data_IF_149460971268
#
_entry.id   IF_149460971268
#
_cell.length_a   1.000
_cell.length_b   1.000
_cell.length_c   1.000
_cell.angle_alpha   90.00
_cell.angle_beta   90.00
_cell.angle_gamma   90.00
#
_symmetry.space_group_name_H-M   'P 1'
#
loop_
_entity.id
_entity.type
_entity.pdbx_description
1 polymer ?
#
# COMPACT_ATOMS: atom_id res chain seq x y z
N UNK A 1 20.47 6.38 -24.91
CA UNK A 1 20.72 6.08 -24.75
C UNK A 1 19.50 6.49 -23.52
N UNK A 2 18.64 6.53 -23.54
CA UNK A 2 17.60 6.38 -23.10
C UNK A 2 16.95 6.14 -22.53
N UNK A 3 16.47 5.40 -22.35
CA UNK A 3 15.51 5.06 -22.07
C UNK A 3 15.53 5.53 -21.05
N UNK A 4 15.26 5.58 -20.38
CA UNK A 4 15.25 5.39 -18.94
C UNK A 4 13.52 6.25 -18.72
N UNK A 5 12.81 6.40 -19.01
CA UNK A 5 11.66 7.53 -18.51
C UNK A 5 10.93 6.17 -18.10
N UNK A 6 9.99 5.05 -19.10
CA UNK A 6 9.49 4.73 -18.59
C UNK A 6 10.20 3.69 -18.08
N UNK A 7 10.98 3.06 -18.04
CA UNK A 7 11.69 2.01 -17.07
C UNK A 7 11.48 2.23 -15.87
N UNK A 8 11.89 4.10 -15.30
CA UNK A 8 11.38 4.43 -14.61
C UNK A 8 10.15 4.42 -14.00
N UNK A 9 9.07 4.41 -14.58
CA UNK A 9 7.91 5.02 -14.16
C UNK A 9 7.47 3.46 -13.80
N UNK A 10 7.95 2.32 -13.79
CA UNK A 10 7.84 0.82 -13.56
C UNK A 10 8.77 1.20 -12.33
N UNK A 11 9.33 1.46 -12.04
CA UNK A 11 10.40 0.84 -10.80
C UNK A 11 9.48 0.98 -9.30
N UNK A 12 8.29 1.96 -9.59
CA UNK A 12 7.59 1.67 -8.37
C UNK A 12 6.91 0.70 -7.92
N UNK A 13 6.64 -0.31 -8.82
CA UNK A 13 6.67 -1.91 -8.39
C UNK A 13 7.28 -2.59 -8.95
N UNK A 14 8.78 -2.60 -9.61
CA UNK A 14 9.58 -3.65 -10.14
C UNK A 14 9.94 -4.47 -8.78
N UNK A 15 10.44 -3.66 -7.21
CA UNK A 15 11.36 -4.04 -6.34
C UNK A 15 9.77 -5.13 -5.72
N UNK A 16 8.89 -5.00 -5.80
CA UNK A 16 7.98 -5.53 -4.88
C UNK A 16 6.96 -6.71 -5.74
N UNK A 17 7.42 -8.02 -5.23
CA UNK A 17 7.29 -8.75 -5.78
C UNK A 17 6.40 -10.45 -4.87
N UNK A 18 6.69 -10.06 -4.11
CA UNK A 18 5.87 -11.03 -3.07
C UNK A 18 4.71 -10.60 -2.62
N UNK A 19 3.92 -11.64 -2.89
CA UNK A 19 2.28 -11.38 -2.58
C UNK A 19 2.04 -11.35 -1.31
N UNK A 20 1.29 -10.59 -0.62
CA UNK A 20 0.91 -10.75 1.36
C UNK A 20 -0.20 -10.60 1.39
N UNK A 21 -0.93 -11.29 2.01
CA UNK A 21 -2.46 -10.96 2.78
C UNK A 21 -2.44 -11.46 4.17
N UNK A 22 -2.25 -10.52 4.94
CA UNK A 22 -1.53 -10.71 6.14
C UNK A 22 -2.39 -9.40 7.08
N UNK A 23 -3.25 -10.13 8.64
CA UNK A 23 -3.30 -9.19 9.78
C UNK A 23 -2.39 -8.31 10.35
N UNK A 24 -2.08 -7.22 10.42
CA UNK A 24 -1.09 -6.72 11.20
C UNK A 24 -1.69 -5.30 12.42
N UNK A 25 -0.96 -5.02 12.86
CA UNK A 25 -1.20 -4.06 13.77
C UNK A 25 -0.58 -2.28 13.45
N UNK A 26 -1.61 -1.51 13.53
CA UNK A 26 -1.09 -0.33 13.07
C UNK A 26 -0.37 0.17 14.20
N UNK A 27 0.62 0.88 14.15
CA UNK A 27 1.69 1.88 15.18
C UNK A 27 1.68 2.59 14.73
N UNK A 28 1.94 3.56 13.70
CA UNK A 28 1.92 4.76 13.66
C UNK A 28 1.08 5.33 12.15
N UNK A 29 1.11 6.26 12.12
CA UNK A 29 0.37 7.06 10.65
C UNK A 29 1.35 8.23 9.96
N UNK A 30 1.68 8.25 8.71
CA UNK A 30 2.67 9.33 7.98
C UNK A 30 1.88 9.82 7.24
N UNK A 31 0.92 10.46 7.33
CA UNK A 31 0.43 11.15 6.16
C UNK A 31 0.82 12.62 5.83
N UNK A 32 2.11 12.24 4.66
CA UNK A 32 2.81 13.46 4.37
C UNK A 32 3.58 13.05 2.76
N UNK A 33 3.67 13.73 2.14
CA UNK A 33 4.81 13.61 0.65
C UNK A 33 6.07 13.08 1.17
N UNK A 34 6.15 11.92 0.50
CA UNK A 34 5.93 11.95 -0.96
C UNK A 34 5.17 10.69 -1.20
N UNK A 35 5.02 9.84 0.06
CA UNK A 35 3.26 9.14 -0.25
C UNK A 35 3.27 8.62 1.48
N UNK A 36 1.67 8.72 1.64
CA UNK A 36 1.26 7.86 2.73
C UNK A 36 1.86 6.97 3.45
N UNK A 37 2.01 6.57 4.08
CA UNK A 37 2.50 5.51 4.81
C UNK A 37 1.77 5.40 6.08
N UNK A 38 1.94 3.59 6.65
CA UNK A 38 1.95 3.65 7.97
C UNK A 38 2.83 2.05 8.46
N UNK A 39 2.83 2.67 9.39
CA UNK A 39 3.51 1.62 10.27
C UNK A 39 2.43 0.64 11.00
N UNK A 40 3.49 -0.74 10.73
CA UNK A 40 2.68 -1.89 10.95
C UNK A 40 2.92 -3.23 11.85
N UNK A 41 2.72 -3.52 12.79
CA UNK A 41 3.47 -5.01 13.13
C UNK A 41 2.83 -6.08 13.05
N UNK A 42 3.70 -7.20 12.44
CA UNK A 42 3.00 -8.45 11.88
C UNK A 42 2.73 -8.91 13.35
N UNK A 43 2.37 -10.55 13.48
CA UNK A 43 2.13 -10.93 14.55
C UNK A 43 3.94 -11.40 15.29
N UNK A 44 4.30 -11.86 14.78
CA UNK A 44 5.92 -11.86 15.42
C UNK A 44 6.85 -11.01 15.67
N UNK A 45 6.13 -9.51 15.34
CA UNK A 45 6.81 -8.46 16.39
C UNK A 45 7.36 -7.73 15.02
N UNK A 46 7.42 -7.97 14.12
CA UNK A 46 8.09 -7.64 13.03
C UNK A 46 7.39 -6.45 12.69
N UNK A 47 8.06 -5.05 12.67
CA UNK A 47 7.77 -3.89 11.89
C UNK A 47 7.71 -3.66 10.31
N UNK A 48 6.89 -3.43 9.61
CA UNK A 48 6.53 -3.39 7.98
C UNK A 48 6.11 -1.77 7.83
N UNK A 49 7.02 -0.38 6.93
CA UNK A 49 6.46 -0.25 6.24
C UNK A 49 5.60 0.08 4.86
N UNK A 50 3.94 0.52 5.25
CA UNK A 50 3.15 0.28 3.92
C UNK A 50 2.86 1.64 3.46
N UNK A 51 3.42 1.42 2.06
CA UNK A 51 3.79 2.56 1.31
C UNK A 51 2.16 2.25 0.96
N UNK A 52 1.88 3.78 0.50
CA UNK A 52 0.40 4.25 -0.05
C UNK A 52 0.94 4.73 -1.09
N UNK A 53 -0.64 5.58 -1.87
CA UNK A 53 -0.05 6.26 -3.14
C UNK A 53 0.01 8.01 -2.36
N UNK A 54 0.42 8.66 -3.31
CA UNK A 54 0.72 10.38 -2.99
C UNK A 54 -0.11 11.07 -2.10
N UNK A 55 0.09 11.31 -0.80
CA UNK A 55 -1.13 12.26 -0.26
C UNK A 55 -2.28 12.73 -1.47
N UNK A 56 -1.67 13.45 -1.91
CA UNK A 56 -3.18 14.44 -2.79
C UNK A 56 -3.32 13.55 -4.04
N UNK A 57 -2.79 12.33 -4.23
CA UNK A 57 -4.17 11.59 -4.78
C UNK A 57 -5.12 10.59 -4.18
N UNK A 58 -4.88 10.24 -2.63
CA UNK A 58 -4.90 9.77 -2.00
C UNK A 58 -6.80 10.34 -1.40
N UNK A 59 -6.39 11.55 -1.26
CA UNK A 59 -7.66 12.68 -0.80
C UNK A 59 -8.69 12.94 -1.63
N UNK A 60 -7.75 12.70 -2.91
CA UNK A 60 -8.75 13.07 -4.26
C UNK A 60 -9.70 11.89 -4.69
N UNK A 61 -9.31 10.88 -3.84
CA UNK A 61 -10.51 9.80 -4.01
C UNK A 61 -10.63 9.44 -2.56
N UNK A 62 -10.84 9.89 -1.89
CA UNK A 62 -11.49 9.71 -0.90
C UNK A 62 -10.69 9.00 0.61
N UNK A 63 -9.48 9.33 0.71
CA UNK A 63 -8.71 8.44 1.61
C UNK A 63 -7.88 9.52 2.17
N UNK A 64 -8.27 9.93 3.59
CA UNK A 64 -7.80 10.70 4.40
C UNK A 64 -6.54 10.44 5.66
N UNK A 65 -6.67 8.96 5.56
CA UNK A 65 -6.82 8.04 7.16
C UNK A 65 -7.57 8.49 8.40
N UNK A 66 -8.51 8.98 8.26
CA UNK A 66 -9.42 9.11 9.16
C UNK A 66 -10.19 8.34 9.86
N UNK A 67 -10.32 7.00 8.88
CA UNK A 67 -10.96 5.85 9.51
C UNK A 67 -9.64 4.53 10.18
N UNK A 68 -8.38 5.39 10.51
CA UNK A 68 -7.43 4.56 10.66
C UNK A 68 -7.28 4.84 11.91
N UNK A 69 -7.19 4.01 12.94
CA UNK A 69 -6.82 4.55 14.44
C UNK A 69 -5.19 3.70 14.52
N UNK A 70 -4.28 4.62 15.27
CA UNK A 70 -3.38 3.65 16.30
C UNK A 70 -3.99 2.61 17.02
N UNK A 71 -3.86 1.30 17.08
CA UNK A 71 -3.65 0.20 17.70
C UNK A 71 -4.56 -0.97 16.22
N UNK A 72 -5.40 0.15 15.50
CA UNK A 72 -6.11 -0.76 14.66
C UNK A 72 -5.77 -2.18 14.23
N UNK A 73 -6.14 -3.13 14.17
CA UNK A 73 -5.80 -4.53 12.87
C UNK A 73 -6.80 -4.46 12.12
N UNK A 74 -5.46 -4.49 11.12
CA UNK A 74 -6.16 -4.17 9.85
C UNK A 74 -5.57 -5.17 8.85
N UNK A 75 -6.78 -5.65 7.70
CA UNK A 75 -5.82 -6.84 6.99
C UNK A 75 -5.06 -6.19 5.68
N UNK A 76 -3.99 -6.48 5.37
CA UNK A 76 -2.76 -5.79 4.38
C UNK A 76 -2.54 -6.64 3.33
N UNK A 77 -3.12 -6.27 2.32
CA UNK A 77 -3.54 -7.00 1.18
C UNK A 77 -2.10 -6.17 -0.05
N UNK A 78 -0.89 -6.82 -0.55
CA UNK A 78 -0.08 -6.07 -1.51
C UNK A 78 0.70 -7.07 -1.23
N UNK A 79 1.94 -6.03 -1.82
CA UNK A 79 3.22 -6.65 -2.13
C UNK A 79 4.86 -6.34 -1.73
N UNK A 80 5.52 -7.30 -0.96
CA UNK A 80 6.79 -7.39 -0.14
C UNK A 80 7.99 -6.57 -0.91
N UNK A 81 8.82 -5.87 -0.74
CA UNK A 81 9.55 -5.42 -0.96
C UNK A 81 10.65 -6.69 -1.18
N UNK A 82 11.45 -6.76 -2.21
CA UNK A 82 12.50 -7.67 -2.19
C UNK A 82 13.51 -7.96 -1.11
N UNK A 83 13.69 -6.93 -1.06
CA UNK A 83 14.88 -6.85 0.34
C UNK A 83 14.42 -5.55 1.53
N UNK A 84 14.05 -4.91 1.87
CA UNK A 84 13.14 -3.78 2.62
C UNK A 84 12.06 -4.50 3.47
N UNK A 85 11.82 -4.08 4.57
CA UNK A 85 10.31 -4.15 5.70
C UNK A 85 9.51 -3.45 5.03
N UNK A 86 9.10 -3.32 3.69
CA UNK A 86 8.19 -2.43 2.84
C UNK A 86 7.25 -3.14 2.38
N UNK A 87 6.13 -2.65 2.21
CA UNK A 87 4.88 -3.27 1.47
C UNK A 87 4.56 -2.12 1.01
N UNK A 88 4.19 -2.40 -0.32
CA UNK A 88 3.31 -1.85 -1.48
C UNK A 88 2.11 -2.22 -1.41
N UNK A 89 1.57 -1.80 -0.93
CA UNK A 89 -0.67 -2.07 -0.62
C UNK A 89 -1.37 -2.08 -1.45
N UNK A 90 -1.95 -3.00 -1.89
CA UNK A 90 -3.06 -2.71 -3.05
C UNK A 90 -4.07 -2.39 -2.61
N UNK A 91 -4.25 -2.83 -1.28
CA UNK A 91 -6.04 -2.00 -0.08
C UNK A 91 -5.81 -2.80 1.22
N UNK A 92 -6.59 -2.08 2.10
CA UNK A 92 -6.57 -2.60 3.33
C UNK A 92 -8.12 -2.60 3.72
N UNK A 93 -8.20 -3.58 4.42
CA UNK A 93 -9.70 -3.66 5.43
C UNK A 93 -9.33 -3.57 6.83
N UNK A 94 -10.91 -3.27 7.22
CA UNK A 94 -10.78 -3.46 8.70
C UNK A 94 -12.12 -4.00 8.73
N UNK A 95 -12.05 -5.16 9.30
CA UNK A 95 -12.68 -6.52 9.47
C UNK A 95 -13.02 -6.47 8.19
N UNK A 96 -14.78 -6.60 7.63
CA UNK A 96 -14.98 -7.10 6.56
C UNK A 96 -15.03 -5.50 5.33
N UNK A 97 -14.58 -4.58 5.91
CA UNK A 97 -14.77 -2.79 5.13
C UNK A 97 -14.04 -2.63 4.71
N UNK A 98 -13.56 -2.78 3.28
CA UNK A 98 -12.43 -2.55 2.54
C UNK A 98 -12.00 -0.66 2.42
N UNK A 99 -11.20 -0.46 3.71
CA UNK A 99 -10.98 0.98 3.61
C UNK A 99 -9.88 2.01 3.11
N UNK A 100 -9.32 1.06 2.24
CA UNK A 100 -8.78 1.73 1.07
C UNK A 100 -7.93 1.34 -0.16
N UNK A 101 -7.88 1.88 -1.30
CA UNK A 101 -7.86 1.69 -2.19
C UNK A 101 -6.60 1.99 -3.14
N UNK A 102 -5.42 1.32 -3.75
CA UNK A 102 -4.26 2.02 -4.28
C UNK A 102 -5.36 2.35 -5.49
N UNK A 103 -5.03 3.72 -6.31
CA UNK A 103 -5.25 4.25 -7.18
C UNK A 103 -4.12 4.99 -8.20
N UNK A 104 -4.17 4.49 -9.22
CA UNK A 104 -3.02 5.50 -10.24
C UNK A 104 -4.24 6.77 -10.65
N UNK A 105 -2.94 7.59 -11.16
CA UNK A 105 -3.68 9.07 -11.23
C UNK A 105 -5.36 9.09 -12.14
N UNK A 106 -5.41 7.95 -13.00
CA UNK A 106 -6.40 8.03 -14.07
C UNK A 106 -7.64 7.17 -12.96
N UNK A 107 -8.00 7.33 -11.99
CA UNK A 107 -8.38 6.18 -10.72
C UNK A 107 -8.96 4.61 -10.99
N UNK A 108 -7.83 4.11 -11.60
CA UNK A 108 -7.54 2.77 -11.97
C UNK A 108 -6.87 2.33 -10.96
N UNK A 109 -7.36 0.63 -9.76
CA UNK A 109 -7.29 0.17 -9.18
C UNK A 109 -5.75 -0.09 -9.24
N UNK A 110 -4.92 -0.54 -8.69
CA UNK A 110 -3.59 -1.34 -8.94
C UNK A 110 -3.24 -2.06 -9.46
N UNK A 111 -4.82 -2.96 -9.08
CA UNK A 111 -4.78 -4.49 -9.59
C UNK A 111 -5.51 -4.74 -10.51
N UNK A 112 -6.85 -4.27 -10.53
CA UNK A 112 -7.43 -4.36 -11.47
C UNK A 112 -7.12 -5.01 -12.91
N UNK A 113 -5.81 -4.88 -13.82
CA UNK A 113 -5.37 -5.28 -14.79
C UNK A 113 -4.16 -6.21 -14.51
N UNK A 114 -3.50 -6.54 -13.13
CA UNK A 114 -3.09 -7.81 -12.91
C UNK A 114 -3.65 -8.81 -13.51
N UNK A 115 -2.43 -9.60 -13.95
CA UNK A 115 -2.93 -11.45 -14.40
C UNK A 115 -3.32 -12.15 -13.01
N UNK A 116 -2.40 -12.28 -12.20
CA UNK A 116 -3.02 -12.51 -10.68
C UNK A 116 -3.73 -11.58 -9.57
N UNK A 117 -5.01 -10.98 -10.06
CA UNK A 117 -5.38 -10.25 -9.18
C UNK A 117 -5.09 -10.79 -7.34
N UNK A 118 -5.01 -10.10 -6.71
CA UNK A 118 -4.86 -10.34 -4.86
C UNK A 118 -6.40 -9.90 -4.63
N UNK A 119 -6.90 -10.26 -3.32
CA UNK A 119 -7.94 -10.47 -3.24
C UNK A 119 -8.68 -8.87 -2.28
N UNK A 120 -8.58 -8.25 -3.40
CA UNK A 120 -9.16 -7.05 -2.70
C UNK A 120 -10.79 -6.95 -3.55
#
# INVERSE_FOLDING_TARGET
>A
LILPLSSFSHHGWSYYRDNIEENMKIIDLRLRNPHDQLLAEDKSGKEWNLLLAPPSRNRRFGFDGSNIEIGDELKIVGEKHISKNEIKVHCLFKGDEKIYTYRYPGGRTSYEFMRNKPNC
#
